data_IF_916591923325
#
_entry.id   IF_916591923325
#
_cell.length_a   1.000
_cell.length_b   1.000
_cell.length_c   1.000
_cell.angle_alpha   90.00
_cell.angle_beta   90.00
_cell.angle_gamma   90.00
#
_symmetry.space_group_name_H-M   'P 1'
#
loop_
_entity.id
_entity.type
_entity.pdbx_description
1 polymer ?
#
# COMPACT_ATOMS: atom_id res chain seq x y z
N UNK A 1 57.15 -20.80 9.95
CA UNK A 1 57.57 -20.60 10.92
C UNK A 1 57.94 -19.83 12.42
N UNK A 2 58.48 -20.30 13.45
CA UNK A 2 58.90 -19.27 14.38
C UNK A 2 57.23 -18.87 15.20
N UNK A 3 57.52 -18.96 16.67
CA UNK A 3 56.09 -19.45 17.71
C UNK A 3 56.89 -17.99 18.78
N UNK A 4 55.87 -17.95 20.12
CA UNK A 4 55.46 -16.75 20.38
C UNK A 4 56.42 -16.63 21.50
N UNK A 5 55.72 -15.55 22.76
CA UNK A 5 56.11 -15.37 23.86
C UNK A 5 54.60 -14.31 24.13
N UNK A 6 54.25 -14.81 25.87
CA UNK A 6 54.24 -14.98 27.36
C UNK A 6 55.50 -14.48 28.08
N UNK A 7 55.17 -13.73 29.50
CA UNK A 7 54.19 -13.74 30.36
C UNK A 7 53.97 -12.24 31.38
N UNK A 8 53.24 -11.74 32.16
CA UNK A 8 53.39 -12.47 33.24
C UNK A 8 52.06 -11.64 34.35
N UNK A 9 51.83 -12.49 35.20
CA UNK A 9 51.65 -11.75 36.92
C UNK A 9 50.84 -10.21 36.88
N UNK A 10 49.54 -10.52 37.74
CA UNK A 10 49.07 -9.02 38.68
C UNK A 10 47.87 -9.45 39.07
N UNK A 11 48.02 -10.32 40.21
CA UNK A 11 46.91 -10.80 41.35
C UNK A 11 46.79 -9.88 42.54
N UNK A 12 45.66 -10.32 43.37
CA UNK A 12 45.09 -9.56 44.41
C UNK A 12 44.20 -8.68 44.38
N UNK A 13 43.00 -8.80 45.43
CA UNK A 13 42.38 -9.57 45.76
C UNK A 13 41.35 -8.53 46.77
N UNK A 14 40.54 -9.79 47.36
CA UNK A 14 39.27 -9.29 48.29
C UNK A 14 39.05 -9.66 49.62
N UNK A 15 39.17 -8.84 50.15
CA UNK A 15 37.54 -8.71 51.06
C UNK A 15 36.77 -7.66 51.54
N UNK A 16 35.24 -8.21 51.59
CA UNK A 16 34.37 -7.78 52.26
C UNK A 16 33.87 -6.22 53.01
N UNK A 17 32.93 -5.93 52.67
CA UNK A 17 31.56 -5.09 52.85
C UNK A 17 31.58 -3.98 54.54
N UNK A 18 31.15 -3.12 54.71
CA UNK A 18 29.49 -3.50 55.42
C UNK A 18 28.67 -2.72 54.93
N UNK A 19 27.31 -2.68 55.44
CA UNK A 19 26.24 -1.95 54.66
C UNK A 19 26.09 -0.31 55.62
N UNK A 20 25.23 0.50 53.74
CA UNK A 20 24.62 1.16 54.76
C UNK A 20 23.09 1.23 53.70
N UNK A 21 22.17 1.18 54.60
CA UNK A 21 20.94 1.07 53.48
C UNK A 21 20.45 2.66 53.65
N UNK A 22 19.87 3.10 52.00
CA UNK A 22 19.42 4.37 51.76
C UNK A 22 17.88 4.13 51.02
N UNK A 23 16.98 4.74 51.66
CA UNK A 23 15.63 4.45 50.66
C UNK A 23 15.03 5.65 50.59
N UNK A 24 14.84 5.77 49.01
CA UNK A 24 13.61 6.50 48.42
C UNK A 24 13.23 6.23 47.27
N UNK A 25 11.72 6.54 46.56
CA UNK A 25 11.43 7.09 45.42
C UNK A 25 12.07 6.28 43.96
N UNK A 26 11.50 5.09 43.41
CA UNK A 26 11.26 4.73 42.77
C UNK A 26 10.18 5.45 41.78
N UNK A 27 10.41 6.53 41.04
CA UNK A 27 8.87 6.80 40.55
C UNK A 27 8.36 6.19 39.71
N UNK A 28 7.24 5.38 39.37
CA UNK A 28 6.93 4.62 39.01
C UNK A 28 5.67 5.29 37.68
N UNK A 29 6.31 5.70 36.91
CA UNK A 29 5.52 6.11 35.48
C UNK A 29 4.71 5.20 35.28
N UNK A 30 3.36 5.90 35.32
CA UNK A 30 2.12 5.06 34.60
C UNK A 30 1.93 4.55 33.23
N UNK A 31 2.08 3.05 32.94
CA UNK A 31 2.44 2.59 31.77
C UNK A 31 1.34 3.42 31.01
N UNK A 32 2.06 4.09 29.65
CA UNK A 32 0.74 4.67 28.59
C UNK A 32 0.39 3.72 27.75
N UNK A 33 -1.46 4.10 27.74
CA UNK A 33 -2.46 3.47 27.49
C UNK A 33 -2.21 2.90 26.09
N UNK A 34 -2.14 1.30 26.22
CA UNK A 34 -1.80 0.23 24.81
C UNK A 34 -2.93 1.02 24.14
N UNK A 35 -2.50 1.42 22.28
CA UNK A 35 -3.31 2.00 21.87
C UNK A 35 -4.33 0.22 21.31
N UNK A 36 -5.76 0.62 21.72
CA UNK A 36 -6.34 -0.56 21.53
C UNK A 36 -6.73 -1.00 20.50
N UNK A 37 -6.40 -2.26 19.84
CA UNK A 37 -6.22 -3.34 18.49
C UNK A 37 -7.33 -3.13 17.96
N UNK A 38 -7.34 -2.09 16.77
CA UNK A 38 -7.49 -1.79 15.79
C UNK A 38 -7.17 -3.07 14.91
N UNK A 39 -7.97 -4.28 15.02
CA UNK A 39 -8.05 -5.45 13.76
C UNK A 39 -7.43 -5.22 12.89
N UNK A 40 -6.22 -5.42 12.56
CA UNK A 40 -5.43 -5.18 11.49
C UNK A 40 -6.59 -6.09 9.99
N UNK A 41 -6.90 -5.59 9.50
CA UNK A 41 -7.73 -5.97 8.06
C UNK A 41 -7.22 -7.05 7.43
N UNK A 42 -7.62 -8.30 7.47
CA UNK A 42 -6.82 -8.94 7.02
C UNK A 42 -6.63 -8.87 5.48
N UNK A 43 -7.68 -8.10 4.44
CA UNK A 43 -7.21 -8.06 3.19
C UNK A 43 -6.11 -7.18 3.29
N UNK A 44 -5.97 -5.66 4.22
CA UNK A 44 -4.99 -4.85 4.35
C UNK A 44 -3.44 -5.85 4.66
N UNK A 45 -3.55 -6.67 5.27
CA UNK A 45 -2.33 -7.50 5.85
C UNK A 45 -1.75 -7.92 4.86
N UNK A 46 -2.86 -8.77 3.95
CA UNK A 46 -2.30 -9.69 2.61
C UNK A 46 -2.25 -9.00 1.28
N UNK A 47 -2.57 -7.84 1.33
CA UNK A 47 -2.38 -6.86 0.14
C UNK A 47 -0.58 -6.41 0.69
N UNK A 48 -0.37 -5.84 2.02
CA UNK A 48 1.11 -5.74 2.28
C UNK A 48 2.09 -6.76 1.76
N UNK A 49 1.45 -8.20 1.98
CA UNK A 49 2.28 -9.29 1.99
C UNK A 49 2.84 -9.21 0.41
N UNK A 50 1.51 -9.32 -0.51
CA UNK A 50 1.89 -9.21 -1.78
C UNK A 50 2.26 -7.55 -2.34
N UNK A 51 2.11 -6.74 -1.64
CA UNK A 51 3.28 -5.63 -2.65
C UNK A 51 4.50 -6.02 -2.08
N UNK A 52 5.02 -6.38 -0.94
CA UNK A 52 6.03 -6.99 -1.43
C UNK A 52 7.06 -8.06 -2.05
N UNK A 53 6.23 -8.38 -2.84
CA UNK A 53 6.62 -9.57 -3.11
C UNK A 53 6.76 -9.53 -4.56
N UNK A 54 5.29 -8.46 -4.97
CA UNK A 54 4.95 -8.30 -6.62
C UNK A 54 6.04 -8.34 -7.55
N UNK A 55 7.15 -7.46 -7.51
CA UNK A 55 7.69 -7.46 -7.96
C UNK A 55 8.82 -8.45 -8.73
N UNK A 56 9.63 -8.91 -7.79
CA UNK A 56 10.53 -10.76 -7.96
C UNK A 56 8.93 -11.97 -8.32
N UNK A 57 8.20 -11.79 -8.11
CA UNK A 57 6.92 -12.83 -8.88
C UNK A 57 7.04 -11.98 -10.24
N UNK A 58 6.43 -10.95 -10.76
CA UNK A 58 6.17 -10.89 -11.70
C UNK A 58 7.56 -10.88 -13.00
N UNK A 59 9.06 -10.61 -12.39
CA UNK A 59 10.45 -11.29 -13.01
C UNK A 59 10.60 -12.59 -13.64
N UNK A 60 10.35 -13.54 -12.16
CA UNK A 60 10.39 -15.20 -11.94
C UNK A 60 8.77 -15.69 -12.92
N UNK A 61 8.02 -14.68 -12.67
CA UNK A 61 6.94 -15.50 -14.05
C UNK A 61 7.23 -15.66 -15.40
N UNK A 62 7.43 -14.22 -15.64
CA UNK A 62 7.54 -13.58 -16.98
C UNK A 62 9.08 -14.33 -17.72
N UNK A 63 9.82 -14.85 -16.56
CA UNK A 63 11.30 -15.89 -17.15
C UNK A 63 10.54 -17.54 -17.33
N UNK A 64 9.46 -17.84 -16.25
CA UNK A 64 8.86 -18.69 -16.53
C UNK A 64 8.48 -19.29 -17.39
N UNK A 65 7.47 -17.98 -17.88
CA UNK A 65 6.48 -18.70 -19.13
C UNK A 65 7.55 -17.87 -20.51
N UNK A 66 8.88 -17.43 -20.50
CA UNK A 66 9.43 -17.55 -21.89
C UNK A 66 10.21 -18.61 -21.89
N UNK A 67 10.73 -19.72 -20.69
CA UNK A 67 11.39 -20.71 -21.22
C UNK A 67 10.66 -21.77 -20.91
N UNK A 68 9.44 -21.87 -20.69
CA UNK A 68 8.09 -22.63 -21.24
C UNK A 68 7.38 -22.71 -22.43
N UNK A 69 7.12 -21.72 -22.82
CA UNK A 69 6.22 -21.51 -23.68
C UNK A 69 7.30 -20.70 -24.94
N UNK A 70 8.18 -20.46 -25.27
CA UNK A 70 9.26 -19.77 -26.31
C UNK A 70 10.66 -20.23 -26.05
N UNK A 71 11.06 -20.80 -25.18
CA UNK A 71 12.31 -21.47 -25.02
C UNK A 71 13.39 -20.76 -24.65
N UNK A 72 12.98 -19.44 -23.80
CA UNK A 72 14.36 -18.19 -23.48
C UNK A 72 14.62 -17.56 -24.93
N UNK A 73 13.84 -17.37 -25.52
CA UNK A 73 13.51 -16.49 -27.24
C UNK A 73 13.24 -15.47 -26.79
N UNK A 74 12.56 -14.70 -25.89
CA UNK A 74 12.08 -12.96 -25.63
C UNK A 74 13.50 -12.87 -25.08
N UNK A 75 14.07 -13.56 -23.54
CA UNK A 75 15.27 -13.02 -23.36
C UNK A 75 16.25 -13.00 -23.97
N UNK A 76 16.44 -14.44 -24.58
CA UNK A 76 17.83 -13.65 -25.73
C UNK A 76 17.81 -12.90 -26.48
N UNK A 77 16.57 -12.35 -27.15
CA UNK A 77 16.38 -11.14 -28.34
C UNK A 77 16.55 -10.24 -27.71
N UNK A 78 16.14 -9.97 -26.18
CA UNK A 78 15.75 -8.63 -25.38
C UNK A 78 17.51 -8.56 -24.60
N UNK A 79 18.51 -9.26 -24.60
CA UNK A 79 19.52 -9.62 -23.75
C UNK A 79 20.62 -8.50 -24.07
N UNK A 80 20.85 -7.60 -24.99
CA UNK A 80 21.19 -6.57 -25.46
C UNK A 80 20.92 -5.31 -24.94
N UNK A 81 19.55 -5.53 -24.22
CA UNK A 81 18.97 -4.33 -23.89
C UNK A 81 18.70 -4.25 -21.82
N UNK A 82 19.43 -5.46 -21.83
CA UNK A 82 19.01 -5.67 -20.35
C UNK A 82 17.66 -6.51 -19.84
N UNK A 83 16.87 -7.14 -20.70
CA UNK A 83 16.12 -8.09 -20.70
C UNK A 83 14.87 -7.45 -20.62
N UNK A 84 13.67 -8.04 -20.89
CA UNK A 84 12.03 -7.41 -20.78
C UNK A 84 12.03 -6.50 -19.55
N UNK A 85 11.93 -5.03 -19.63
CA UNK A 85 12.03 -4.21 -18.23
C UNK A 85 10.00 -4.54 -17.66
N UNK A 86 9.76 -4.69 -16.52
CA UNK A 86 8.55 -4.82 -15.94
C UNK A 86 8.78 -3.18 -15.46
N UNK A 87 7.31 -2.87 -15.21
CA UNK A 87 7.52 -1.44 -15.03
C UNK A 87 6.03 -1.32 -14.57
N UNK A 88 6.12 -0.67 -12.97
CA UNK A 88 4.53 -0.38 -12.08
C UNK A 88 4.54 0.50 -12.08
N UNK A 89 2.33 0.98 -12.70
CA UNK A 89 2.29 2.05 -12.90
C UNK A 89 1.41 2.68 -11.97
N UNK A 90 1.12 3.85 -11.54
CA UNK A 90 0.30 4.35 -10.92
C UNK A 90 -0.80 5.01 -11.53
N UNK A 91 -0.81 5.14 -12.89
CA UNK A 91 -1.70 5.91 -13.94
C UNK A 91 -2.72 5.34 -14.88
N UNK A 92 -1.89 3.50 -14.74
CA UNK A 92 -2.63 3.10 -15.82
C UNK A 92 -4.26 2.62 -14.95
N UNK A 93 -5.18 3.39 -15.11
CA UNK A 93 -6.57 2.80 -14.50
C UNK A 93 -7.71 2.17 -15.08
N UNK A 94 -7.45 1.97 -16.73
CA UNK A 94 -8.07 1.49 -18.12
C UNK A 94 -7.97 -0.45 -18.48
N UNK A 95 -6.57 -0.48 -18.23
CA UNK A 95 -6.13 -1.75 -18.33
C UNK A 95 -5.57 -2.42 -17.38
N UNK A 96 -5.42 -3.84 -16.69
CA UNK A 96 -4.66 -4.12 -16.05
C UNK A 96 -3.08 -4.24 -16.47
N UNK A 97 -2.67 -4.51 -17.78
CA UNK A 97 -0.96 -4.10 -18.11
C UNK A 97 -1.17 -3.79 -19.38
N UNK A 98 0.18 -3.56 -20.10
CA UNK A 98 0.48 -2.68 -21.62
C UNK A 98 1.98 -3.67 -21.89
N UNK A 99 1.59 -4.47 -22.84
CA UNK A 99 2.96 -4.39 -23.53
C UNK A 99 3.56 -3.33 -24.23
N UNK A 100 4.85 -3.38 -24.35
CA UNK A 100 5.13 -2.25 -25.84
C UNK A 100 6.82 -2.98 -26.16
N UNK A 101 6.95 -2.93 -27.60
CA UNK A 101 8.10 -3.61 -28.10
C UNK A 101 8.77 -2.27 -29.03
N UNK A 102 9.61 -2.34 -29.46
CA UNK A 102 10.49 -1.81 -30.85
C UNK A 102 11.60 -2.55 -31.34
N UNK A 103 11.72 -2.98 -32.26
CA UNK A 103 13.56 -3.58 -32.42
C UNK A 103 13.97 -2.13 -32.78
N UNK A 104 14.94 -1.91 -32.06
CA UNK A 104 16.24 -1.18 -32.58
C UNK A 104 17.66 -1.12 -32.95
N UNK A 105 17.77 -0.63 -34.22
CA UNK A 105 19.04 -0.45 -35.48
C UNK A 105 20.31 0.20 -35.09
N UNK A 106 20.93 0.01 -34.79
CA UNK A 106 22.09 0.67 -34.98
C UNK A 106 22.35 1.29 -36.35
N UNK A 107 21.62 2.69 -36.56
CA UNK A 107 22.08 3.52 -37.45
C UNK A 107 23.56 3.70 -37.96
N UNK A 108 24.06 3.80 -37.13
CA UNK A 108 25.71 3.82 -37.06
C UNK A 108 26.53 2.83 -37.72
N UNK A 109 26.51 1.60 -37.53
CA UNK A 109 26.31 0.30 -37.45
C UNK A 109 26.11 0.49 -39.45
N UNK A 110 24.90 0.78 -39.66
CA UNK A 110 24.19 0.54 -41.03
C UNK A 110 24.66 1.38 -41.94
N UNK A 111 25.29 2.66 -41.68
CA UNK A 111 25.97 3.29 -42.66
C UNK A 111 27.07 3.07 -42.76
N UNK A 112 27.71 2.03 -41.85
CA UNK A 112 28.99 1.42 -42.01
C UNK A 112 29.65 0.40 -43.13
N UNK A 113 28.18 -0.33 -43.26
CA UNK A 113 27.80 -1.47 -44.76
C UNK A 113 27.48 -3.03 -42.94
N UNK A 114 28.27 -2.30 -42.10
CA UNK A 114 28.39 -3.59 -40.95
C UNK A 114 27.02 -4.12 -40.31
N UNK A 115 27.18 -5.57 -40.30
CA UNK A 115 25.81 -6.38 -40.17
C UNK A 115 25.52 -5.80 -38.44
N UNK A 116 24.24 -5.95 -38.49
CA UNK A 116 23.56 -5.35 -37.14
C UNK A 116 22.66 -6.20 -36.60
N UNK A 117 23.23 -6.79 -35.29
CA UNK A 117 22.22 -7.54 -34.87
C UNK A 117 20.90 -7.04 -34.19
N UNK A 118 19.79 -7.77 -34.29
CA UNK A 118 18.45 -6.55 -34.11
C UNK A 118 18.26 -6.67 -32.65
N UNK A 119 18.63 -5.77 -32.22
CA UNK A 119 18.18 -5.15 -30.70
C UNK A 119 16.34 -5.03 -30.47
N UNK A 120 16.15 -5.92 -29.78
CA UNK A 120 14.94 -5.92 -29.27
C UNK A 120 14.49 -5.50 -27.80
N UNK A 121 14.30 -3.72 -27.76
CA UNK A 121 13.93 -3.01 -26.56
C UNK A 121 12.44 -3.23 -26.05
N UNK A 122 11.87 -4.25 -25.13
CA UNK A 122 10.83 -4.94 -24.83
C UNK A 122 10.46 -4.47 -23.03
N UNK A 123 8.93 -3.34 -22.78
CA UNK A 123 8.42 -3.34 -21.47
C UNK A 123 7.15 -3.97 -21.39
N UNK A 124 6.90 -4.31 -19.96
CA UNK A 124 5.13 -4.56 -19.60
C UNK A 124 5.16 -3.95 -18.67
N UNK A 125 3.99 -2.54 -18.94
CA UNK A 125 3.87 -2.04 -18.09
C UNK A 125 2.19 -2.61 -17.24
N UNK A 126 2.44 -2.58 -15.87
CA UNK A 126 1.68 -3.07 -15.20
C UNK A 126 0.92 -2.22 -14.18
N UNK A 127 -0.48 -2.17 -13.98
CA UNK A 127 -1.19 -1.47 -12.87
C UNK A 127 -1.22 -1.92 -11.66
N UNK A 128 -0.80 -0.93 -10.76
CA UNK A 128 0.05 -0.84 -9.56
C UNK A 128 -1.40 -1.22 -8.52
N UNK A 129 -2.99 -0.61 -8.94
CA UNK A 129 -3.98 0.08 -8.26
C UNK A 129 -4.85 -1.15 -8.69
N UNK A 130 -4.93 -1.57 -9.51
CA UNK A 130 -5.87 -3.16 -10.65
C UNK A 130 -5.12 -4.63 -10.19
N UNK A 131 -3.62 -4.81 -9.54
CA UNK A 131 -3.09 -5.91 -9.85
C UNK A 131 -3.06 -5.34 -8.06
N UNK A 132 -4.20 -6.16 -7.24
CA UNK A 132 -4.06 -6.63 -5.92
C UNK A 132 -3.79 -7.52 -5.46
N UNK A 133 -3.13 -8.84 -6.21
CA UNK A 133 -3.36 -10.54 -5.62
C UNK A 133 -2.09 -10.87 -6.56
N UNK A 134 -1.37 -12.27 -6.08
CA UNK A 134 -0.26 -13.00 -6.99
C UNK A 134 -1.55 -13.68 -8.32
N UNK A 135 -2.68 -14.63 -8.40
CA UNK A 135 -3.38 -14.87 -9.16
C UNK A 135 -3.70 -13.85 -10.61
N UNK A 136 -4.10 -12.80 -10.20
CA UNK A 136 -4.09 -11.69 -11.11
C UNK A 136 -3.16 -11.17 -11.62
N UNK A 137 -1.70 -11.19 -10.94
CA UNK A 137 -0.76 -10.92 -11.37
C UNK A 137 -0.11 -11.55 -12.52
N UNK A 138 -0.36 -13.41 -12.24
CA UNK A 138 0.28 -14.41 -13.58
C UNK A 138 -0.65 -14.09 -14.55
N UNK A 139 -1.82 -14.32 -14.41
CA UNK A 139 -2.82 -14.20 -15.72
C UNK A 139 -2.32 -12.88 -16.42
N UNK A 140 -2.40 -11.48 -16.01
CA UNK A 140 -2.02 -10.14 -17.15
C UNK A 140 -1.08 -10.43 -17.16
N UNK A 141 0.49 -10.80 -16.87
CA UNK A 141 1.78 -10.94 -16.93
C UNK A 141 1.68 -12.23 -18.26
N UNK A 142 0.63 -12.82 -18.43
CA UNK A 142 0.71 -13.93 -19.06
C UNK A 142 0.55 -13.18 -20.45
N UNK A 143 -0.90 -12.34 -20.16
CA UNK A 143 -1.89 -11.38 -21.41
C UNK A 143 -0.60 -10.80 -22.21
N UNK A 144 0.43 -9.87 -21.14
CA UNK A 144 1.15 -8.97 -21.60
C UNK A 144 2.71 -9.83 -22.68
N UNK A 145 2.57 -10.94 -22.01
CA UNK A 145 3.66 -12.09 -22.34
C UNK A 145 3.25 -12.62 -24.06
N UNK A 146 2.11 -13.05 -24.14
CA UNK A 146 1.42 -13.50 -25.18
C UNK A 146 1.43 -12.34 -26.38
N UNK A 147 1.74 -10.90 -26.55
CA UNK A 147 1.68 -9.68 -27.19
C UNK A 147 3.14 -9.97 -27.63
N UNK A 148 4.09 -10.00 -26.18
CA UNK A 148 5.73 -9.99 -27.16
C UNK A 148 5.87 -10.96 -27.58
N UNK A 149 5.21 -12.75 -27.15
CA UNK A 149 5.94 -13.51 -27.79
C UNK A 149 4.91 -13.42 -29.24
N UNK A 150 3.94 -12.51 -29.73
CA UNK A 150 3.38 -12.25 -30.78
C UNK A 150 4.55 -11.58 -31.85
N UNK A 151 4.40 -10.45 -31.78
CA UNK A 151 5.88 -9.54 -31.40
C UNK A 151 7.07 -9.51 -31.83
N UNK A 152 7.99 -10.58 -31.07
CA UNK A 152 9.33 -11.22 -31.10
C UNK A 152 9.66 -12.53 -31.96
N UNK A 153 8.43 -13.70 -31.76
CA UNK A 153 8.82 -15.03 -32.33
C UNK A 153 7.97 -14.74 -33.10
N UNK A 154 6.22 -14.65 -33.34
CA UNK A 154 5.32 -14.68 -34.81
C UNK A 154 5.99 -13.47 -35.79
N UNK A 155 6.85 -12.68 -35.26
CA UNK A 155 6.67 -11.12 -35.73
C UNK A 155 5.78 -10.55 -36.48
N UNK A 156 4.44 -10.66 -35.51
CA UNK A 156 3.20 -10.25 -36.75
C UNK A 156 2.78 -9.08 -35.79
N UNK A 157 2.65 -7.50 -36.57
CA UNK A 157 2.19 -6.42 -35.71
C UNK A 157 1.28 -5.77 -36.14
N UNK A 158 0.40 -6.39 -36.82
CA UNK A 158 -0.84 -5.52 -37.34
C UNK A 158 -2.16 -5.73 -36.81
N UNK A 159 -2.10 -6.71 -35.55
CA UNK A 159 -2.96 -7.42 -35.08
C UNK A 159 -2.85 -8.22 -33.64
N UNK A 160 -3.11 -7.35 -33.04
CA UNK A 160 -2.62 -7.36 -31.56
C UNK A 160 -3.65 -8.70 -30.72
N UNK A 161 -4.64 -9.17 -30.98
CA UNK A 161 -5.23 -9.87 -30.89
C UNK A 161 -5.78 -11.39 -31.35
N UNK A 162 -4.76 -10.82 -32.68
CA UNK A 162 -4.97 -11.81 -33.78
C UNK A 162 -4.62 -13.56 -33.42
N UNK A 163 -5.03 -14.19 -34.65
CA UNK A 163 -4.62 -16.03 -34.69
C UNK A 163 -3.17 -16.01 -33.85
N UNK A 164 -2.34 -15.45 -34.08
CA UNK A 164 -0.66 -15.54 -33.64
C UNK A 164 -1.38 -15.47 -31.76
N UNK A 165 -1.85 -14.54 -31.45
CA UNK A 165 -2.51 -14.00 -29.97
C UNK A 165 -3.19 -15.08 -29.17
N UNK A 166 -4.14 -15.34 -30.10
CA UNK A 166 -5.18 -16.64 -29.58
C UNK A 166 -3.75 -17.61 -29.37
N UNK A 167 -3.15 -17.88 -30.76
CA UNK A 167 -2.56 -19.13 -30.63
C UNK A 167 -1.32 -19.28 -28.80
N UNK A 168 -0.65 -18.49 -28.60
CA UNK A 168 0.27 -17.96 -27.40
C UNK A 168 -0.44 -18.28 -26.29
N UNK A 169 -1.53 -17.37 -26.46
CA UNK A 169 -2.75 -17.31 -25.50
C UNK A 169 -3.44 -18.71 -24.79
N UNK A 170 -3.15 -19.75 -25.81
CA UNK A 170 -3.66 -21.27 -25.69
C UNK A 170 -2.49 -21.83 -25.32
N UNK A 171 -1.57 -21.81 -25.34
CA UNK A 171 -0.24 -22.24 -25.17
C UNK A 171 -0.40 -21.79 -23.63
N UNK A 172 0.27 -20.88 -23.11
CA UNK A 172 0.25 -20.46 -21.81
C UNK A 172 -0.91 -21.25 -20.95
N UNK A 173 -2.52 -20.82 -21.44
CA UNK A 173 -3.39 -21.46 -20.49
C UNK A 173 -3.70 -22.82 -20.67
N UNK A 174 -2.89 -23.65 -21.39
CA UNK A 174 -2.69 -25.31 -21.73
C UNK A 174 -1.38 -25.82 -20.51
N UNK A 175 -0.90 -25.04 -20.56
CA UNK A 175 0.84 -25.37 -19.76
C UNK A 175 0.90 -24.92 -18.55
N UNK A 176 0.09 -23.98 -17.88
CA UNK A 176 -0.04 -23.63 -16.35
C UNK A 176 -1.39 -23.48 -16.23
N UNK A 177 -2.34 -24.77 -16.53
CA UNK A 177 -3.51 -25.12 -16.33
C UNK A 177 -3.82 -25.01 -14.80
N UNK A 178 -2.80 -26.02 -14.09
CA UNK A 178 -2.57 -26.24 -12.74
C UNK A 178 -2.43 -24.61 -12.02
N UNK A 179 -1.78 -23.69 -12.78
CA UNK A 179 -1.70 -22.18 -11.97
C UNK A 179 -2.75 -21.43 -12.15
N UNK A 180 -4.43 -21.39 -12.76
CA UNK A 180 -5.27 -21.33 -12.87
C UNK A 180 -4.89 -20.06 -14.29
N UNK A 181 -4.27 -20.26 -14.89
CA UNK A 181 -4.05 -19.27 -16.46
C UNK A 181 -4.79 -19.61 -17.20
N UNK A 182 -5.64 -18.32 -17.56
CA UNK A 182 -6.39 -18.42 -18.65
C UNK A 182 -6.41 -16.88 -19.36
N UNK A 183 -5.58 -17.23 -20.39
CA UNK A 183 -5.54 -16.22 -21.37
C UNK A 183 -6.26 -15.70 -22.45
N UNK A 184 -7.29 -14.62 -21.96
CA UNK A 184 -8.28 -13.86 -23.02
C UNK A 184 -8.24 -12.93 -23.89
N UNK A 185 -8.70 -12.84 -25.02
CA UNK A 185 -8.19 -11.70 -25.81
C UNK A 185 -8.89 -9.99 -25.43
N UNK A 186 -10.19 -10.27 -24.45
CA UNK A 186 -10.15 -9.35 -23.43
C UNK A 186 -9.61 -8.93 -22.19
N UNK A 187 -9.20 -7.87 -22.31
CA UNK A 187 -9.24 -7.41 -20.82
C UNK A 187 -9.90 -7.45 -19.78
N UNK A 188 -10.96 -8.27 -19.74
CA UNK A 188 -12.06 -8.15 -18.60
C UNK A 188 -11.86 -9.24 -17.59
N UNK A 189 -10.99 -8.35 -16.24
CA UNK A 189 -10.44 -8.56 -14.99
C UNK A 189 -11.72 -7.36 -14.18
N UNK A 190 -12.01 -8.37 -13.23
CA UNK A 190 -12.35 -7.75 -11.86
C UNK A 190 -12.09 -6.70 -11.44
N UNK A 191 -12.12 -5.01 -12.09
CA UNK A 191 -11.42 -4.04 -11.55
C UNK A 191 -11.89 -4.03 -10.06
N UNK A 192 -11.30 -4.38 -8.48
CA UNK A 192 -12.09 -3.78 -7.37
C UNK A 192 -11.63 -2.12 -7.55
N UNK A 193 -12.40 -1.19 -7.71
CA UNK A 193 -12.91 0.35 -7.59
C UNK A 193 -12.65 0.81 -6.17
N UNK A 194 -11.73 1.45 -6.15
CA UNK A 194 -12.06 1.84 -4.44
C UNK A 194 -13.02 3.17 -3.79
N UNK A 195 -13.32 3.62 -4.81
CA UNK A 195 -14.78 4.48 -4.57
C UNK A 195 -15.91 3.96 -5.48
N UNK A 196 -16.87 4.11 -5.24
CA UNK A 196 -17.91 3.56 -5.76
C UNK A 196 -19.34 4.57 -5.55
N UNK A 197 -19.83 5.19 -6.24
CA UNK A 197 -20.79 6.54 -6.49
C UNK A 197 -22.64 5.40 -7.35
N UNK A 198 -23.36 5.54 -6.32
CA UNK A 198 -24.25 5.74 -7.32
C UNK A 198 -25.71 6.45 -7.16
N UNK A 199 -26.62 6.43 -8.32
CA UNK A 199 -27.82 7.52 -8.09
C UNK A 199 -28.93 7.28 -7.66
N UNK A 200 -29.22 8.15 -6.59
CA UNK A 200 -30.41 8.16 -5.57
C UNK A 200 -31.78 7.67 -6.46
N UNK A 201 -31.63 7.38 -7.35
CA UNK A 201 -32.97 7.17 -8.56
C UNK A 201 -32.92 6.63 -9.53
N UNK A 202 -31.91 6.12 -10.17
CA UNK A 202 -31.83 5.19 -11.47
C UNK A 202 -30.76 4.11 -11.02
N UNK A 203 -29.95 4.29 -10.12
CA UNK A 203 -29.54 2.81 -9.38
C UNK A 203 -27.90 3.00 -9.92
N UNK A 204 -27.33 3.89 -11.04
CA UNK A 204 -26.19 3.66 -11.82
C UNK A 204 -25.48 4.36 -11.35
N UNK A 205 -23.84 3.18 -11.68
CA UNK A 205 -22.96 3.13 -10.63
C UNK A 205 -21.65 3.98 -11.49
N UNK A 206 -20.80 4.99 -10.79
CA UNK A 206 -19.98 5.42 -10.99
C UNK A 206 -19.25 4.90 -10.38
N UNK A 207 -18.33 4.08 -10.82
CA UNK A 207 -16.69 3.13 -10.46
C UNK A 207 -16.09 4.45 -10.59
N UNK A 208 -14.97 4.55 -9.44
CA UNK A 208 -13.72 5.23 -9.53
C UNK A 208 -12.54 4.56 -8.65
N UNK A 209 -11.36 4.82 -9.25
CA UNK A 209 -10.40 4.76 -8.39
C UNK A 209 -9.73 5.85 -7.65
N UNK A 210 -10.21 7.10 -7.52
CA UNK A 210 -9.77 8.27 -6.43
C UNK A 210 -11.43 9.10 -5.95
N UNK A 211 -11.32 9.43 -4.96
CA UNK A 211 -12.41 10.35 -4.52
C UNK A 211 -12.72 11.38 -5.70
N UNK A 212 -12.72 11.61 -6.77
CA UNK A 212 -12.97 12.46 -7.43
C UNK A 212 -14.34 12.87 -7.73
N UNK A 213 -15.26 12.62 -7.37
CA UNK A 213 -16.92 12.82 -7.68
C UNK A 213 -16.94 13.49 -6.46
N UNK A 214 -17.26 14.89 -6.69
CA UNK A 214 -17.86 16.14 -5.51
C UNK A 214 -19.47 16.13 -5.73
N UNK A 215 -20.18 15.97 -4.64
CA UNK A 215 -21.95 15.81 -5.18
C UNK A 215 -22.38 17.45 -5.09
N UNK A 216 -21.62 18.31 -4.98
CA UNK A 216 -22.30 19.28 -5.00
C UNK A 216 -21.46 20.42 -6.49
N UNK A 217 -21.02 18.92 -7.41
CA UNK A 217 -20.35 19.69 -8.37
C UNK A 217 -20.95 18.80 -9.51
N UNK A 218 -21.34 17.29 -9.32
CA UNK A 218 -21.56 16.45 -10.27
C UNK A 218 -22.79 15.62 -9.67
N UNK A 219 -23.77 14.96 -10.62
CA UNK A 219 -24.99 14.76 -10.58
C UNK A 219 -24.71 14.10 -11.85
N UNK A 220 -25.75 12.75 -11.58
CA UNK A 220 -26.06 11.69 -12.07
C UNK A 220 -26.62 12.19 -13.97
N UNK A 221 -25.29 11.40 -14.82
CA UNK A 221 -25.67 11.93 -16.44
C UNK A 221 -26.89 11.49 -17.05
N UNK A 222 -27.31 10.39 -16.60
CA UNK A 222 -28.75 10.12 -17.31
C UNK A 222 -30.07 11.08 -16.50
N UNK A 223 -30.32 10.76 -15.20
CA UNK A 223 -31.82 11.53 -14.60
C UNK A 223 -31.46 12.84 -14.22
N UNK A 224 -29.56 13.47 -14.27
CA UNK A 224 -29.37 14.61 -13.23
C UNK A 224 -29.82 14.44 -11.86
N UNK A 225 -30.38 13.28 -11.40
CA UNK A 225 -30.37 13.45 -9.84
C UNK A 225 -29.05 13.17 -9.06
N UNK A 226 -29.11 12.89 -7.70
CA UNK A 226 -27.85 13.32 -6.98
C UNK A 226 -27.12 12.04 -7.10
N UNK A 227 -26.06 12.18 -6.23
CA UNK A 227 -24.94 10.72 -6.47
C UNK A 227 -24.82 10.87 -4.68
N UNK A 228 -24.78 9.35 -4.55
CA UNK A 228 -24.52 8.83 -2.86
C UNK A 228 -22.71 7.98 -3.24
N UNK A 229 -22.23 7.91 -2.20
CA UNK A 229 -21.09 7.20 -2.24
C UNK A 229 -21.52 5.83 -1.41
N UNK A 230 -21.12 4.62 -2.08
CA UNK A 230 -21.37 3.44 -1.88
C UNK A 230 -20.27 2.67 -1.38
N UNK A 231 -19.20 2.86 -2.03
CA UNK A 231 -18.36 2.26 -1.99
C UNK A 231 -16.96 2.90 -1.33
N UNK A 232 -15.89 3.30 -0.16
CA UNK A 232 -16.50 2.23 1.30
C UNK A 232 -17.11 3.51 1.09
N UNK A 233 -18.22 2.80 2.05
CA UNK A 233 -19.79 3.06 3.19
C UNK A 233 -18.88 4.28 3.62
N UNK A 234 -19.60 5.45 3.54
CA UNK A 234 -19.37 6.76 4.20
C UNK A 234 -19.75 6.48 5.56
N UNK A 235 -19.01 6.65 7.05
CA UNK A 235 -19.00 6.62 8.24
C UNK A 235 -19.89 7.83 8.18
N UNK A 236 -21.15 6.72 8.91
CA UNK A 236 -22.55 8.03 8.72
C UNK A 236 -21.99 9.47 9.28
N UNK A 237 -22.76 10.58 8.88
CA UNK A 237 -22.77 11.70 9.30
C UNK A 237 -23.68 11.99 10.41
N UNK A 238 -23.35 10.91 11.64
CA UNK A 238 -24.00 11.45 12.60
C UNK A 238 -22.91 12.58 13.24
N UNK A 239 -23.24 13.60 13.13
CA UNK A 239 -22.48 15.27 13.02
C UNK A 239 -21.98 15.96 14.41
N UNK A 240 -21.73 14.85 15.66
CA UNK A 240 -20.93 14.95 16.72
C UNK A 240 -19.75 14.73 16.36
N UNK A 241 -19.35 16.56 16.64
CA UNK A 241 -18.49 16.51 15.62
C UNK A 241 -17.14 16.02 17.18
N UNK A 242 -16.00 15.65 17.12
CA UNK A 242 -15.18 14.77 18.52
C UNK A 242 -14.72 16.05 19.32
N UNK A 243 -15.13 16.10 20.65
CA UNK A 243 -14.49 16.47 21.25
C UNK A 243 -13.17 17.27 20.98
N UNK A 244 -12.04 16.42 20.79
CA UNK A 244 -10.82 16.97 20.59
C UNK A 244 -10.69 17.49 18.89
N UNK A 245 -12.16 18.13 18.10
CA UNK A 245 -12.04 18.12 17.09
C UNK A 245 -12.70 19.53 17.78
N UNK A 246 -13.15 19.88 18.40
CA UNK A 246 -13.79 21.30 19.10
C UNK A 246 -12.57 22.17 19.82
N UNK A 247 -12.09 21.35 20.66
CA UNK A 247 -10.77 21.56 21.34
C UNK A 247 -9.63 22.25 20.34
N UNK A 248 -9.41 21.50 19.40
CA UNK A 248 -8.63 21.92 18.22
C UNK A 248 -9.28 23.31 17.61
N UNK A 249 -10.56 23.29 17.32
CA UNK A 249 -10.64 24.71 16.44
C UNK A 249 -10.82 25.64 17.48
N UNK A 250 -10.96 25.36 19.18
CA UNK A 250 -10.74 26.42 20.04
C UNK A 250 -9.46 27.13 19.63
N UNK A 251 -8.81 26.21 20.14
CA UNK A 251 -7.35 26.35 20.77
C UNK A 251 -6.19 26.34 19.84
N UNK A 252 -6.66 26.25 18.40
CA UNK A 252 -5.55 26.24 17.61
C UNK A 252 -4.92 27.21 16.67
N UNK A 253 -6.42 28.85 17.29
CA UNK A 253 -5.56 30.11 16.89
C UNK A 253 -4.72 30.61 17.99
N UNK A 254 -4.84 30.26 19.07
CA UNK A 254 -4.37 30.45 20.44
C UNK A 254 -2.89 29.90 20.56
N UNK A 255 -2.79 28.88 20.31
CA UNK A 255 -1.26 27.97 20.67
C UNK A 255 -0.34 28.43 18.93
N UNK A 256 -1.16 28.64 17.62
CA UNK A 256 0.09 29.15 16.72
C UNK A 256 0.12 30.73 16.99
N UNK A 257 -0.59 31.34 17.80
CA UNK A 257 -0.11 32.22 17.76
C UNK A 257 1.20 32.79 19.37
N UNK A 258 0.42 31.48 20.07
CA UNK A 258 1.89 31.70 21.47
C UNK A 258 2.98 30.84 20.79
N UNK A 259 2.73 30.15 19.74
CA UNK A 259 4.05 29.51 19.17
C UNK A 259 4.17 29.57 17.38
N UNK A 260 4.39 31.12 17.18
CA UNK A 260 4.42 31.48 16.09
C UNK A 260 5.91 30.95 15.58
N UNK A 261 6.78 30.71 16.05
CA UNK A 261 7.87 29.78 15.90
C UNK A 261 8.38 28.46 15.67
N UNK A 262 7.30 27.53 15.69
CA UNK A 262 7.17 26.08 15.89
C UNK A 262 6.04 25.74 14.22
N UNK A 263 6.42 24.62 14.04
CA UNK A 263 5.78 23.88 12.96
C UNK A 263 4.57 23.98 13.13
N UNK A 264 3.71 23.36 11.93
CA UNK A 264 2.22 22.87 12.10
C UNK A 264 2.15 21.46 12.83
N UNK A 265 3.07 20.56 12.75
CA UNK A 265 3.36 19.63 13.47
C UNK A 265 3.41 19.71 14.78
N UNK A 266 4.24 20.24 15.12
CA UNK A 266 4.47 20.54 16.82
C UNK A 266 3.46 21.08 17.25
N UNK A 267 2.90 22.42 17.01
CA UNK A 267 1.57 22.77 17.45
C UNK A 267 0.64 21.88 17.35
N UNK A 268 0.41 20.71 16.70
CA UNK A 268 -0.55 20.02 16.73
C UNK A 268 -0.02 18.56 17.75
N UNK A 269 1.14 18.65 18.09
CA UNK A 269 1.45 18.10 19.36
C UNK A 269 1.36 18.30 20.62
N UNK A 270 2.07 19.69 20.53
CA UNK A 270 1.50 20.25 22.30
C UNK A 270 -0.02 20.34 22.25
N UNK A 271 -0.73 20.90 21.47
CA UNK A 271 -2.12 20.55 21.31
C UNK A 271 -2.80 18.75 21.71
N UNK A 272 -1.82 18.13 21.50
CA UNK A 272 -2.15 16.72 21.85
C UNK A 272 -1.95 16.44 23.11
N UNK A 273 -0.62 17.23 24.13
CA UNK A 273 -0.55 17.25 24.89
C UNK A 273 -1.68 17.51 25.70
N UNK A 274 -1.88 18.80 25.84
CA UNK A 274 -3.13 19.78 26.61
C UNK A 274 -4.38 18.83 26.62
N UNK A 275 -4.62 18.17 25.61
CA UNK A 275 -6.05 17.82 25.43
C UNK A 275 -6.20 16.68 26.51
N UNK A 276 -5.10 15.68 26.37
CA UNK A 276 -4.63 14.76 27.22
C UNK A 276 -4.47 15.47 29.11
N UNK A 277 -4.08 16.51 29.22
CA UNK A 277 -4.52 16.84 30.02
C UNK A 277 -5.25 17.31 30.88
N UNK A 278 -6.11 18.23 30.10
CA UNK A 278 -7.35 18.23 30.04
C UNK A 278 -8.41 17.36 30.22
N UNK A 279 -8.18 16.13 30.05
CA UNK A 279 -9.33 15.08 29.90
C UNK A 279 -8.87 14.18 31.64
N UNK A 280 -7.77 14.20 31.78
CA UNK A 280 -7.06 13.84 33.29
C UNK A 280 -7.75 14.66 34.42
N UNK A 281 -7.62 15.81 34.52
CA UNK A 281 -7.95 17.00 35.16
C UNK A 281 -9.66 16.86 35.39
N UNK A 282 -10.58 16.97 34.12
CA UNK A 282 -11.96 16.39 33.97
C UNK A 282 -11.81 15.15 34.27
N UNK A 283 -11.45 14.49 34.39
CA UNK A 283 -11.71 13.35 35.23
C UNK A 283 -11.46 12.58 37.28
N UNK A 284 -10.58 13.94 37.09
CA UNK A 284 -10.30 14.03 38.56
C UNK A 284 -11.56 14.71 39.48
N UNK A 285 -11.33 15.95 38.55
CA UNK A 285 -12.70 16.63 39.21
C UNK A 285 -14.24 15.85 38.99
N UNK A 286 -14.57 15.17 37.96
CA UNK A 286 -15.53 14.71 38.30
C UNK A 286 -15.90 13.11 39.06
N UNK A 287 -14.80 12.56 39.45
CA UNK A 287 -14.42 11.90 40.61
C UNK A 287 -14.83 12.49 42.07
N UNK A 288 -13.98 13.64 42.15
CA UNK A 288 -13.88 14.33 43.52
C UNK A 288 -15.57 14.49 43.62
N UNK A 289 -16.31 15.15 42.54
CA UNK A 289 -17.33 15.70 42.93
C UNK A 289 -18.79 14.53 42.77
N UNK A 290 -18.40 13.19 42.69
CA UNK A 290 -19.63 11.79 42.70
C UNK A 290 -18.96 11.90 43.76
N UNK A 291 -17.81 11.64 44.99
CA UNK A 291 -17.18 10.80 46.03
C UNK A 291 -18.09 12.35 46.77
N UNK A 292 -17.99 13.55 46.76
CA UNK A 292 -18.55 14.12 47.78
C UNK A 292 -20.28 14.23 47.91
N UNK A 293 -20.56 13.65 46.88
CA UNK A 293 -22.36 13.89 46.71
C UNK A 293 -22.41 12.58 47.03
N UNK A 294 -22.09 11.13 47.10
CA UNK A 294 -21.84 9.90 48.29
C UNK A 294 -21.56 10.73 49.84
N UNK A 295 -20.61 11.08 49.97
CA UNK A 295 -20.77 11.38 51.76
C UNK A 295 -21.79 12.59 51.99
N UNK A 296 -22.46 13.43 50.97
CA UNK A 296 -23.71 13.52 51.46
C UNK A 296 -25.02 13.08 51.29
N UNK A 297 -25.46 12.07 50.42
CA UNK A 297 -26.40 11.00 51.25
C UNK A 297 -26.20 10.56 52.20
N UNK A 298 -24.66 9.40 52.38
CA UNK A 298 -24.74 9.03 54.06
C UNK A 298 -25.09 9.71 55.20
N UNK A 299 -24.75 10.89 55.10
CA UNK A 299 -24.81 11.86 56.13
C UNK A 299 -26.17 11.69 56.43
N UNK A 300 -27.37 11.69 55.57
CA UNK A 300 -28.80 11.97 55.63
C UNK A 300 -29.43 10.51 55.79
N UNK A 301 -29.26 9.17 56.60
CA UNK A 301 -29.13 7.94 56.52
C UNK A 301 -28.74 7.52 58.13
N UNK A 302 -28.53 8.42 59.03
CA UNK A 302 -27.96 7.85 59.86
C UNK A 302 -28.79 8.90 61.13
N UNK A 303 -29.96 9.83 60.90
CA UNK A 303 -30.52 10.39 61.68
C UNK A 303 -32.08 9.80 61.57
N UNK A 304 -32.41 8.63 62.33
CA UNK A 304 -33.73 7.94 62.56
C UNK A 304 -33.01 7.33 63.48
#
# INVERSE_FOLDING_TARGET
MTLPNFLHVGENGNPSQPLIVDINAGGLDPPSPKKSPHKQDPQRAARRAFDLIKHRLAEQWLQELDDKICAGKIAAKTKATGGVKIVWSKNLQVTAGRARWRKDLDKNKISRGEETEERHVASIELAEKVIDDADRLRNVVAHEFCHLATYMVSGVKNNPHGKEFKYWGSQCSKAFRDQNIIVTTKHSYEISYKYIWECVECGYEYKRQSKSVDINRHSCGICKARLVQTKPVPRAASGKVSEYQLFVKENFRRLKAEHSNLTHGEVMEKMGKLYRERKKEAAVTQRSNIDALTHQLDVVVLDD
#
